data_IF_423007747601
#
_entry.id   IF_423007747601
#
_cell.length_a   1.000
_cell.length_b   1.000
_cell.length_c   1.000
_cell.angle_alpha   90.00
_cell.angle_beta   90.00
_cell.angle_gamma   90.00
#
_symmetry.space_group_name_H-M   'P 1'
#
loop_
_entity.id
_entity.type
_entity.pdbx_description
1 polymer ?
#
# COMPACT_ATOMS: atom_id res chain seq x y z
N UNK A 1 11.30 1.07 15.35
CA UNK A 1 12.05 0.87 13.78
C UNK A 1 12.81 1.22 13.35
N UNK A 2 12.62 3.02 12.90
CA UNK A 2 13.90 3.99 12.28
C UNK A 2 15.06 3.95 12.95
N UNK A 3 15.25 3.52 14.38
CA UNK A 3 16.79 3.56 14.82
C UNK A 3 17.03 2.51 15.02
N UNK A 4 16.58 1.67 14.88
CA UNK A 4 17.24 0.08 14.76
C UNK A 4 18.36 0.22 13.69
N UNK A 5 19.51 -1.01 14.16
CA UNK A 5 20.68 -0.96 13.30
C UNK A 5 20.41 -1.66 12.08
N UNK A 6 19.43 -2.60 11.92
CA UNK A 6 18.92 -3.57 11.30
C UNK A 6 17.70 -2.66 9.93
N UNK A 7 16.84 -1.89 10.55
CA UNK A 7 16.74 -0.74 9.28
C UNK A 7 17.43 0.46 9.17
N UNK A 8 18.46 0.82 9.91
CA UNK A 8 19.42 2.17 9.07
C UNK A 8 20.52 1.10 8.07
N UNK A 9 21.09 -0.06 8.18
CA UNK A 9 21.41 -1.02 7.44
C UNK A 9 20.80 -1.19 6.10
N UNK A 10 19.82 -1.05 5.66
CA UNK A 10 18.95 -1.34 4.29
C UNK A 10 18.81 0.28 3.77
N UNK A 11 19.50 1.53 4.46
CA UNK A 11 19.61 2.41 3.95
C UNK A 11 18.15 2.76 2.93
N UNK A 12 16.66 2.38 3.48
CA UNK A 12 15.58 2.85 2.98
C UNK A 12 15.20 4.07 2.77
N UNK A 13 14.71 5.01 1.99
CA UNK A 13 14.06 6.32 2.18
C UNK A 13 12.74 6.65 1.84
N UNK A 14 12.06 5.45 1.96
CA UNK A 14 10.93 5.47 1.73
C UNK A 14 9.83 4.15 2.37
N UNK A 15 9.16 4.96 3.45
CA UNK A 15 8.02 3.88 4.24
C UNK A 15 6.51 4.08 2.97
N UNK A 16 5.66 3.80 3.83
CA UNK A 16 4.12 3.85 3.95
C UNK A 16 3.80 3.06 5.27
N UNK A 17 2.68 4.08 5.71
CA UNK A 17 1.61 4.15 6.67
C UNK A 17 0.28 4.08 6.31
N UNK A 18 -0.54 3.25 7.09
CA UNK A 18 -2.23 3.17 6.68
C UNK A 18 -3.03 4.35 8.15
N UNK A 19 -3.97 4.42 7.61
CA UNK A 19 -4.19 5.02 8.37
C UNK A 19 -5.71 5.09 8.46
N UNK A 20 -6.68 4.98 9.03
CA UNK A 20 -8.00 4.80 9.35
C UNK A 20 -8.63 6.17 8.54
N UNK A 21 -9.53 6.19 7.96
CA UNK A 21 -10.55 6.96 7.15
C UNK A 21 -11.50 8.19 7.81
N UNK A 22 -11.59 8.10 9.51
CA UNK A 22 -11.88 8.45 10.37
C UNK A 22 -10.39 9.11 11.23
N UNK A 23 -9.28 8.71 10.73
CA UNK A 23 -8.32 9.79 11.62
C UNK A 23 -8.01 10.85 12.40
N UNK A 24 -8.51 11.43 11.12
CA UNK A 24 -9.06 13.05 11.64
C UNK A 24 -9.65 13.77 12.82
N UNK A 25 -10.27 12.65 13.26
CA UNK A 25 -11.70 12.54 14.34
C UNK A 25 -11.26 11.11 15.24
N UNK A 26 -10.31 10.68 15.16
CA UNK A 26 -9.66 9.78 16.13
C UNK A 26 -8.19 10.51 17.04
N UNK A 27 -7.91 10.93 17.64
CA UNK A 27 -6.78 11.69 18.75
C UNK A 27 -5.96 10.61 18.85
N UNK A 28 -6.10 9.20 19.03
CA UNK A 28 -5.55 7.85 19.32
C UNK A 28 -4.99 7.72 18.17
N UNK A 29 -5.22 7.53 16.74
CA UNK A 29 -4.89 7.00 15.82
C UNK A 29 -4.31 8.33 14.99
N UNK A 30 -4.54 9.46 15.38
CA UNK A 30 -4.07 10.63 14.62
C UNK A 30 -2.62 10.90 15.66
N UNK A 31 -2.13 10.39 16.63
CA UNK A 31 -1.25 10.82 17.51
C UNK A 31 -0.43 9.56 16.78
N UNK A 32 -1.01 8.33 16.59
CA UNK A 32 0.15 7.30 16.47
C UNK A 32 0.64 7.30 14.81
N UNK A 33 0.14 7.86 13.83
CA UNK A 33 0.12 8.25 12.72
C UNK A 33 0.95 9.79 12.38
N UNK A 34 0.91 10.64 13.28
CA UNK A 34 1.92 11.85 14.15
C UNK A 34 3.41 11.06 14.34
N UNK A 35 3.49 10.70 15.36
CA UNK A 35 4.31 9.91 15.81
C UNK A 35 4.97 9.04 14.80
N UNK A 36 4.66 8.27 13.78
CA UNK A 36 5.18 7.53 13.12
C UNK A 36 6.16 8.35 12.13
N UNK A 37 5.14 9.12 10.77
CA UNK A 37 5.78 10.02 9.93
C UNK A 37 6.28 11.21 10.65
N UNK A 38 6.52 11.59 11.60
CA UNK A 38 7.64 12.49 12.33
C UNK A 38 8.99 11.71 12.86
N UNK A 39 8.71 10.67 13.38
CA UNK A 39 10.09 9.71 13.48
C UNK A 39 10.68 9.44 11.77
N UNK A 40 9.55 9.10 10.77
CA UNK A 40 10.39 8.61 9.45
C UNK A 40 10.88 10.06 8.96
N UNK A 41 10.53 11.55 9.18
CA UNK A 41 10.96 12.23 8.47
C UNK A 41 12.64 12.88 9.31
N UNK A 42 12.37 12.98 10.39
CA UNK A 42 13.57 12.69 11.19
C UNK A 42 14.86 11.81 10.94
N UNK A 43 14.61 10.54 10.38
CA UNK A 43 15.46 9.46 10.41
C UNK A 43 16.03 9.73 8.25
N UNK A 44 15.27 10.97 7.67
CA UNK A 44 15.25 11.13 6.57
C UNK A 44 14.55 10.31 5.49
N UNK A 45 13.51 9.38 5.83
CA UNK A 45 12.85 8.84 5.43
C UNK A 45 11.49 9.83 4.90
N UNK A 46 11.07 9.26 3.56
CA UNK A 46 9.50 9.98 3.22
C UNK A 46 8.13 8.81 3.83
N UNK A 47 6.89 9.25 3.64
CA UNK A 47 6.19 8.69 3.85
C UNK A 47 4.82 8.21 3.00
N UNK A 48 4.22 7.13 2.38
CA UNK A 48 3.14 7.38 1.59
C UNK A 48 2.30 7.27 2.84
N UNK A 49 1.32 8.27 3.12
CA UNK A 49 0.23 8.16 3.67
C UNK A 49 -1.12 7.78 3.16
N UNK A 50 -1.87 6.60 3.46
CA UNK A 50 -2.38 5.50 2.45
C UNK A 50 -3.49 5.60 3.35
N UNK A 51 -4.75 6.16 3.68
CA UNK A 51 -6.20 5.82 3.91
C UNK A 51 -6.98 4.26 3.74
N UNK A 52 -7.34 3.94 4.95
CA UNK A 52 -7.87 2.47 4.57
C UNK A 52 -9.40 2.56 5.41
N UNK A 53 -9.93 1.65 5.57
CA UNK A 53 -11.35 1.05 6.55
C UNK A 53 -10.48 1.29 7.81
N UNK A 54 -11.30 1.57 9.11
CA UNK A 54 -10.93 1.52 10.38
C UNK A 54 -11.60 0.19 10.76
N UNK A 55 -12.17 -0.57 10.48
CA UNK A 55 -12.09 -1.98 10.17
C UNK A 55 -12.14 -3.21 9.56
N UNK A 56 -10.76 -3.93 9.25
CA UNK A 56 -10.55 -4.87 7.81
C UNK A 56 -11.13 -6.13 8.41
N UNK A 57 -12.01 -6.63 9.16
CA UNK A 57 -12.96 -7.65 8.47
C UNK A 57 -13.72 -7.75 7.82
N UNK A 58 -13.47 -8.67 7.04
CA UNK A 58 -14.25 -9.44 5.54
C UNK A 58 -15.76 -8.23 5.89
N UNK A 59 -16.09 -7.44 5.08
CA UNK A 59 -17.23 -6.86 4.94
C UNK A 59 -18.06 -5.93 5.74
N UNK A 60 -17.23 -5.67 6.95
CA UNK A 60 -17.25 -5.07 8.55
C UNK A 60 -17.20 -3.33 8.65
N UNK A 61 -15.98 -2.70 7.48
CA UNK A 61 -15.51 -1.62 7.53
C UNK A 61 -16.80 -0.85 7.40
N UNK A 62 -16.96 0.57 8.12
CA UNK A 62 -17.99 1.57 7.78
C UNK A 62 -17.63 2.25 6.73
N UNK A 63 -18.98 2.28 5.95
CA UNK A 63 -18.55 3.31 4.30
C UNK A 63 -18.78 4.51 4.64
N UNK A 64 -17.59 5.34 4.58
CA UNK A 64 -17.86 6.95 4.71
C UNK A 64 -18.41 7.71 3.35
N UNK A 65 -19.28 8.56 3.49
CA UNK A 65 -20.02 9.60 2.68
C UNK A 65 -18.87 10.17 2.08
N UNK A 66 -19.69 10.65 0.71
CA UNK A 66 -18.65 11.58 0.21
C UNK A 66 -18.28 12.47 0.51
N UNK A 67 -19.39 13.42 1.24
CA UNK A 67 -19.11 14.59 1.63
C UNK A 67 -17.80 14.75 2.99
N UNK A 68 -17.92 13.42 3.72
CA UNK A 68 -17.52 13.58 5.23
C UNK A 68 -15.64 12.80 4.54
N UNK A 69 -15.49 12.03 3.94
CA UNK A 69 -14.31 11.96 3.25
C UNK A 69 -13.48 12.86 2.40
N UNK A 70 -14.54 13.86 1.67
CA UNK A 70 -14.03 15.20 1.43
C UNK A 70 -13.25 15.76 2.08
N UNK A 71 -13.97 16.07 2.99
CA UNK A 71 -13.89 16.83 4.87
C UNK A 71 -12.36 15.95 4.82
N UNK A 72 -12.53 15.15 5.67
CA UNK A 72 -11.19 14.34 6.22
C UNK A 72 -10.15 14.34 5.77
N UNK A 73 -10.26 13.89 4.37
CA UNK A 73 -8.88 14.23 3.36
C UNK A 73 -8.40 15.45 3.07
N UNK A 74 -9.22 17.11 3.11
CA UNK A 74 -8.72 18.31 3.24
C UNK A 74 -7.86 18.35 4.55
N UNK A 75 -8.39 17.64 5.90
CA UNK A 75 -7.45 18.01 6.75
C UNK A 75 -6.54 17.41 6.79
N UNK A 76 -6.40 16.28 6.38
CA UNK A 76 -5.41 15.03 6.56
C UNK A 76 -4.45 15.50 5.79
N UNK A 77 -4.81 16.26 4.30
CA UNK A 77 -3.81 16.50 4.41
C UNK A 77 -3.14 17.86 4.27
N UNK A 78 -3.91 18.86 4.49
CA UNK A 78 -3.41 20.05 5.32
C UNK A 78 -2.53 19.65 6.43
N UNK A 79 -2.80 18.41 7.14
CA UNK A 79 -2.01 18.70 8.27
C UNK A 79 -0.03 18.06 8.48
N UNK A 80 -0.72 16.53 7.63
CA UNK A 80 0.21 15.76 7.36
C UNK A 80 0.99 16.32 6.45
N UNK A 81 0.73 17.34 5.37
CA UNK A 81 1.65 18.22 3.99
C UNK A 81 2.68 19.41 5.45
N UNK A 82 1.89 19.47 6.61
CA UNK A 82 3.07 20.59 7.10
C UNK A 82 4.46 19.64 7.97
N UNK A 83 3.99 18.03 7.87
CA UNK A 83 5.06 17.14 8.94
C UNK A 83 5.41 16.46 7.17
N UNK A 84 5.44 17.27 6.08
CA UNK A 84 6.80 16.47 5.26
C UNK A 84 5.81 15.77 4.08
N UNK A 85 5.03 15.34 4.49
CA UNK A 85 4.57 13.99 3.46
C UNK A 85 3.92 14.16 1.87
N UNK A 86 4.57 13.99 0.90
CA UNK A 86 4.13 14.11 -0.38
C UNK A 86 3.48 13.57 -1.13
N UNK A 87 3.49 11.88 -0.34
CA UNK A 87 2.67 11.16 -1.26
C UNK A 87 1.71 10.53 -0.55
N UNK A 88 0.16 10.74 -1.17
CA UNK A 88 -0.76 10.31 -0.55
C UNK A 88 -1.97 9.01 -1.14
N UNK A 89 -2.52 8.49 -0.43
CA UNK A 89 -3.35 7.21 -1.39
C UNK A 89 -4.46 7.11 -0.98
N UNK A 90 -5.75 7.69 -1.83
CA UNK A 90 -7.06 7.76 -1.72
C UNK A 90 -8.02 6.51 -1.06
N UNK A 91 -7.36 5.56 -1.05
CA UNK A 91 -8.16 4.48 -0.45
C UNK A 91 -7.63 3.05 -1.18
N UNK A 92 -7.05 2.38 0.20
CA UNK A 92 -6.32 1.15 -0.15
C UNK A 92 -7.48 -0.41 -0.61
N UNK A 93 -6.14 -1.24 -1.40
CA UNK A 93 -7.01 -2.25 -1.83
C UNK A 93 -8.94 -2.02 -2.07
N UNK A 94 -9.20 -1.31 -3.06
CA UNK A 94 -10.69 -1.21 -3.56
C UNK A 94 -11.61 -1.93 -3.80
N UNK A 95 -11.04 -3.26 -4.41
CA UNK A 95 -11.46 -4.31 -5.11
C UNK A 95 -11.62 -5.61 -3.83
N UNK A 96 -11.22 -5.32 -2.40
CA UNK A 96 -11.18 -6.15 -1.72
C UNK A 96 -12.22 -6.43 -0.70
N UNK A 97 -12.54 -7.21 -0.31
CA UNK A 97 -14.30 -7.31 0.74
C UNK A 97 -14.02 -7.02 1.94
N UNK A 98 -13.03 -6.37 1.96
CA UNK A 98 -12.13 -6.24 3.76
C UNK A 98 -12.22 -4.41 3.89
N UNK A 99 -12.60 -3.75 2.42
CA UNK A 99 -12.69 -2.48 2.19
C UNK A 99 -14.36 -2.50 1.67
N UNK A 100 -14.67 -1.36 2.10
CA UNK A 100 -16.17 -1.19 2.12
C UNK A 100 -16.66 -0.47 0.83
N UNK A 101 -15.06 -0.69 -0.43
CA UNK A 101 -14.93 0.42 -1.87
C UNK A 101 -15.48 -1.04 -2.20
N UNK A 102 -15.42 -2.13 -2.02
CA UNK A 102 -15.37 -3.35 -3.04
C UNK A 102 -16.56 -3.15 -3.75
N UNK A 103 -17.34 -3.16 -3.22
CA UNK A 103 -18.70 -3.18 -4.33
C UNK A 103 -18.82 -1.89 -4.87
N UNK A 104 -18.68 -0.95 -4.18
CA UNK A 104 -19.11 0.64 -4.20
C UNK A 104 -18.41 1.63 -4.80
N UNK A 105 -18.16 1.45 -6.55
CA UNK A 105 -17.47 1.75 -7.17
C UNK A 105 -17.41 3.35 -7.37
N UNK A 106 -18.90 3.54 -6.92
CA UNK A 106 -18.86 5.14 -6.85
C UNK A 106 -18.24 5.75 -5.74
N UNK A 107 -18.23 5.34 -4.41
CA UNK A 107 -17.71 5.85 -3.50
C UNK A 107 -15.95 6.10 -4.05
N UNK A 108 -15.19 5.10 -4.27
CA UNK A 108 -14.37 5.06 -4.83
C UNK A 108 -13.38 6.12 -5.48
N UNK A 109 -14.52 6.10 -6.64
CA UNK A 109 -14.03 7.61 -7.56
C UNK A 109 -13.76 8.62 -6.59
N UNK A 110 -15.20 8.35 -5.57
CA UNK A 110 -15.28 9.87 -5.36
C UNK A 110 -13.96 10.47 -4.28
N UNK A 111 -13.38 9.46 -3.53
CA UNK A 111 -12.44 9.37 -2.93
C UNK A 111 -11.34 10.23 -3.43
N UNK A 112 -11.11 8.87 -4.62
CA UNK A 112 -9.90 9.32 -5.62
C UNK A 112 -9.78 10.75 -5.87
N UNK A 113 -11.07 11.74 -6.60
CA UNK A 113 -11.26 12.92 -6.75
C UNK A 113 -11.53 13.51 -5.66
N UNK A 114 -11.28 13.64 -4.34
CA UNK A 114 -11.19 14.24 -3.29
C UNK A 114 -9.94 14.26 -2.82
N UNK A 115 -9.51 13.19 -2.38
CA UNK A 115 -7.80 13.40 -1.98
C UNK A 115 -6.90 13.65 -3.27
N UNK A 116 -7.21 13.59 -4.74
CA UNK A 116 -6.86 14.41 -5.77
C UNK A 116 -6.90 15.84 -5.73
N UNK A 117 -8.03 16.35 -5.25
CA UNK A 117 -8.40 17.99 -4.80
C UNK A 117 -7.50 17.98 -3.71
N UNK A 118 -7.93 17.69 -2.51
CA UNK A 118 -7.28 18.26 -1.77
C UNK A 118 -5.26 17.95 -1.26
N UNK A 119 -4.98 17.31 -2.32
CA UNK A 119 -3.15 17.46 -2.39
C UNK A 119 -3.16 18.63 -3.48
N UNK A 120 -3.63 18.37 -4.65
CA UNK A 120 -2.94 19.50 -5.39
C UNK A 120 -3.52 20.94 -5.29
N UNK A 121 -4.52 21.53 -4.41
CA UNK A 121 -4.54 22.17 -3.62
C UNK A 121 -3.33 23.29 -2.75
N UNK A 122 -2.58 21.86 -2.22
CA UNK A 122 -1.76 22.30 -1.37
C UNK A 122 -0.61 21.73 -2.05
N UNK A 123 -0.51 21.10 -3.25
CA UNK A 123 1.43 20.25 -4.07
C UNK A 123 0.62 19.78 -4.67
N UNK A 124 1.43 21.05 -6.20
CA UNK A 124 1.22 20.65 -7.45
C UNK A 124 2.35 19.27 -7.73
N UNK A 125 3.44 19.22 -7.29
CA UNK A 125 4.05 18.06 -7.24
C UNK A 125 3.76 16.97 -6.45
N UNK A 126 3.06 16.67 -5.77
CA UNK A 126 2.94 15.95 -4.76
C UNK A 126 2.03 14.71 -5.33
N UNK A 127 2.72 13.49 -5.15
CA UNK A 127 1.44 11.92 -5.58
C UNK A 127 0.31 11.61 -5.06
N UNK A 128 -0.34 11.56 -6.26
CA UNK A 128 -1.58 10.36 -5.81
C UNK A 128 -2.19 8.86 -6.26
N UNK A 129 -1.85 7.99 -4.98
CA UNK A 129 -2.55 6.49 -5.27
C UNK A 129 -3.40 7.15 -5.64
N UNK A 130 -4.24 6.79 -6.72
CA UNK A 130 -5.54 7.41 -6.86
C UNK A 130 -6.52 5.77 -7.43
N UNK A 131 -5.92 4.71 -7.77
CA UNK A 131 -6.54 3.71 -7.06
C UNK A 131 -5.35 2.36 -6.69
N UNK A 132 -5.68 2.14 -5.80
CA UNK A 132 -4.40 0.53 -4.93
C UNK A 132 -5.62 -1.01 -5.48
N UNK A 133 -4.69 -1.39 -5.95
CA UNK A 133 -5.93 -3.03 -6.77
C UNK A 133 -5.27 -4.10 -5.81
N UNK A 134 -5.87 -5.12 -5.34
CA UNK A 134 -5.01 -6.36 -5.12
C UNK A 134 -5.35 -7.36 -6.15
N UNK A 135 -4.44 -8.23 -6.26
CA UNK A 135 -4.12 -9.45 -7.51
C UNK A 135 -5.15 -10.57 -7.11
N UNK A 136 -6.05 -10.29 -7.11
CA UNK A 136 -7.14 -11.63 -7.22
C UNK A 136 -8.13 -11.33 -8.81
N UNK A 137 -8.81 -12.52 -8.40
CA UNK A 137 -10.02 -12.35 -9.50
C UNK A 137 -10.92 -11.29 -9.16
N UNK A 138 -11.51 -10.97 -11.03
CA UNK A 138 -12.34 -9.36 -10.83
C UNK A 138 -11.78 -8.06 -10.86
N UNK A 139 -9.92 -8.52 -10.83
CA UNK A 139 -9.91 -7.33 -10.31
C UNK A 139 -9.58 -6.21 -12.48
N UNK A 140 -9.52 -6.78 -12.98
CA UNK A 140 -9.53 -6.40 -14.25
C UNK A 140 -10.78 -5.70 -14.81
N UNK A 141 -12.04 -6.21 -14.22
CA UNK A 141 -13.69 -5.54 -14.15
C UNK A 141 -14.17 -4.33 -13.04
N UNK A 142 -13.27 -4.71 -12.10
CA UNK A 142 -13.01 -3.64 -11.09
C UNK A 142 -12.95 -2.25 -12.08
N UNK A 143 -11.41 -2.42 -12.31
CA UNK A 143 -10.57 -1.63 -12.82
C UNK A 143 -11.35 -0.94 -14.28
N UNK A 144 -11.71 -1.84 -15.14
CA UNK A 144 -12.82 -1.30 -16.12
C UNK A 144 -13.82 -0.52 -15.79
N UNK A 145 -14.59 -1.22 -14.65
CA UNK A 145 -15.80 -0.58 -14.33
C UNK A 145 -15.56 1.20 -12.92
N UNK A 146 -14.26 1.25 -12.67
CA UNK A 146 -13.82 2.42 -12.06
C UNK A 146 -13.58 3.17 -12.82
N UNK A 147 -13.03 2.94 -14.39
CA UNK A 147 -12.43 3.73 -15.52
C UNK A 147 -13.42 4.46 -15.71
N UNK A 148 -14.37 3.63 -15.82
CA UNK A 148 -15.86 3.70 -17.10
C UNK A 148 -16.91 5.19 -16.09
N UNK A 149 -16.51 5.23 -14.72
CA UNK A 149 -16.87 6.28 -14.20
C UNK A 149 -16.41 7.51 -14.22
N UNK A 150 -15.14 7.42 -14.60
CA UNK A 150 -14.02 8.60 -14.90
C UNK A 150 -14.30 9.44 -16.08
N UNK A 151 -14.50 10.73 -16.03
CA UNK A 151 -14.74 11.15 -17.11
C UNK A 151 -12.98 11.13 -18.13
N UNK A 152 -12.70 11.73 -19.38
CA UNK A 152 -11.83 11.83 -20.22
C UNK A 152 -10.76 12.43 -18.73
N UNK A 153 -10.82 13.58 -18.55
CA UNK A 153 -10.06 14.39 -17.10
C UNK A 153 -9.54 13.76 -16.09
N UNK A 154 -10.17 13.05 -15.90
CA UNK A 154 -9.88 12.72 -14.51
C UNK A 154 -9.31 11.13 -14.69
N UNK A 155 -9.60 10.58 -16.13
CA UNK A 155 -8.46 9.44 -16.27
C UNK A 155 -6.96 9.77 -16.37
N UNK A 156 -6.86 10.81 -17.45
CA UNK A 156 -5.34 11.36 -17.62
C UNK A 156 -4.79 11.91 -16.06
N UNK A 157 -5.45 12.68 -15.26
CA UNK A 157 -5.08 13.06 -14.25
C UNK A 157 -4.66 11.42 -13.02
N UNK A 158 -5.01 10.43 -12.90
CA UNK A 158 -4.50 9.00 -12.51
C UNK A 158 -3.50 8.86 -12.94
N UNK A 159 -2.49 9.21 -12.32
CA UNK A 159 -1.06 9.07 -12.85
C UNK A 159 -0.35 7.85 -11.90
N UNK A 160 -1.00 7.42 -10.88
CA UNK A 160 -0.22 6.65 -10.14
C UNK A 160 -1.61 5.39 -9.66
N UNK A 161 -1.42 4.14 -9.88
CA UNK A 161 -2.35 2.86 -9.46
C UNK A 161 -1.34 2.37 -8.53
N UNK A 162 -1.56 1.72 -7.70
CA UNK A 162 -1.21 0.68 -6.42
C UNK A 162 -1.62 -0.73 -7.09
N UNK A 163 -0.34 -1.55 -6.49
CA UNK A 163 -0.89 -2.47 -6.65
C UNK A 163 0.06 -3.93 -5.70
N UNK A 164 -1.41 -4.73 -4.99
CA UNK A 164 -1.28 -5.47 -4.46
C UNK A 164 -0.60 -6.68 -4.35
N UNK A 165 0.24 -7.18 -4.76
CA UNK A 165 0.70 -8.13 -5.84
C UNK A 165 1.32 -9.60 -4.95
N UNK A 166 0.37 -9.94 -4.14
CA UNK A 166 0.83 -11.74 -2.84
C UNK A 166 0.83 -12.34 -3.13
N UNK A 167 -0.40 -12.35 -4.76
CA UNK A 167 -0.74 -13.64 -4.80
C UNK A 167 0.74 -14.15 -6.25
N UNK A 168 0.64 -12.90 -6.70
CA UNK A 168 2.21 -13.38 -7.39
C UNK A 168 3.44 -13.62 -7.31
N UNK A 169 3.71 -13.17 -5.81
CA UNK A 169 4.62 -12.79 -5.52
C UNK A 169 5.21 -14.33 -4.57
N UNK A 170 3.82 -14.76 -3.30
CA UNK A 170 3.77 -15.91 -2.90
C UNK A 170 3.81 -17.30 -3.64
N UNK A 171 3.05 -17.24 -5.33
CA UNK A 171 2.52 -18.19 -5.57
C UNK A 171 3.39 -18.72 -7.44
N UNK A 172 4.95 -18.10 -6.58
CA UNK A 172 5.76 -17.47 -8.23
C UNK A 172 5.19 -17.43 -9.26
N UNK A 173 4.00 -16.62 -9.50
CA UNK A 173 3.61 -16.02 -10.86
C UNK A 173 3.62 -14.49 -11.02
N UNK A 174 2.94 -14.36 -12.10
CA UNK A 174 3.05 -13.02 -12.89
C UNK A 174 1.71 -12.46 -13.17
N UNK A 175 0.89 -13.04 -13.20
CA UNK A 175 -0.57 -13.25 -13.86
C UNK A 175 -1.45 -12.31 -13.74
N UNK A 176 -0.97 -11.96 -12.43
CA UNK A 176 -2.01 -10.72 -11.38
C UNK A 176 -1.51 -9.35 -11.64
N UNK A 177 -0.45 -9.53 -11.79
CA UNK A 177 0.35 -8.21 -11.78
C UNK A 177 0.42 -7.72 -13.46
N UNK A 178 0.32 -8.88 -14.45
CA UNK A 178 0.17 -8.32 -15.45
C UNK A 178 -1.25 -7.90 -16.22
N UNK A 179 -2.46 -8.38 -15.32
CA UNK A 179 -3.81 -8.72 -15.92
C UNK A 179 -4.21 -6.60 -15.53
N UNK A 180 -3.60 -6.62 -13.97
CA UNK A 180 -4.07 -5.22 -13.92
C UNK A 180 -3.12 -3.95 -14.62
N UNK A 181 -1.28 -3.88 -14.85
CA UNK A 181 -1.42 -3.32 -15.63
C UNK A 181 -1.76 -3.25 -16.73
N UNK A 182 -1.88 -4.35 -17.71
CA UNK A 182 -2.49 -4.12 -19.03
C UNK A 182 -4.16 -3.59 -19.19
N UNK A 183 -5.05 -3.98 -17.57
CA UNK A 183 -6.62 -3.05 -17.40
C UNK A 183 -6.35 -1.86 -17.42
N UNK A 184 -5.38 -1.69 -16.68
CA UNK A 184 -5.08 -0.02 -16.54
C UNK A 184 -4.57 0.62 -17.62
N UNK A 185 -3.61 0.37 -18.83
CA UNK A 185 -3.10 0.92 -19.71
C UNK A 185 -3.96 1.14 -20.91
N UNK A 186 -5.06 0.14 -21.29
CA UNK A 186 -6.25 0.17 -21.90
C UNK A 186 -6.92 1.73 -21.58
N UNK A 187 -6.94 2.27 -20.60
CA UNK A 187 -7.36 3.63 -20.20
C UNK A 187 -6.16 4.86 -20.24
N UNK A 188 -5.05 4.09 -19.86
CA UNK A 188 -4.39 5.80 -19.30
C UNK A 188 -2.90 5.12 -19.58
N UNK A 189 -2.43 5.03 -20.92
CA UNK A 189 -0.97 4.85 -21.12
C UNK A 189 0.10 5.25 -20.56
N UNK A 190 -0.01 6.30 -19.64
CA UNK A 190 0.97 7.08 -19.00
C UNK A 190 0.97 7.07 -17.27
N UNK A 191 0.04 6.19 -16.85
CA UNK A 191 -0.09 5.91 -15.85
C UNK A 191 1.28 5.16 -15.31
N UNK A 192 1.73 5.29 -13.88
CA UNK A 192 2.94 4.56 -13.13
C UNK A 192 2.12 3.78 -12.39
N UNK A 193 3.03 2.60 -11.75
CA UNK A 193 2.43 2.02 -10.92
C UNK A 193 3.26 1.22 -9.58
N UNK A 194 3.21 1.54 -8.80
CA UNK A 194 3.84 1.36 -7.44
C UNK A 194 3.35 0.30 -6.97
N UNK A 195 4.39 -1.00 -6.33
CA UNK A 195 3.80 -1.72 -5.56
C UNK A 195 3.39 -1.25 -4.43
N UNK A 196 2.75 -0.55 -3.64
CA UNK A 196 1.60 -0.47 -2.86
C UNK A 196 1.58 -0.96 -1.75
N UNK A 197 2.15 -2.81 -1.63
CA UNK A 197 2.19 -3.56 -0.90
C UNK A 197 2.58 -5.16 -1.49
N UNK A 198 3.33 -5.45 -1.20
CA UNK A 198 4.41 -6.57 -1.64
C UNK A 198 4.95 -7.19 -0.66
N UNK A 199 5.37 -8.73 -0.48
CA UNK A 199 6.41 -8.96 0.20
C UNK A 199 5.91 -10.44 0.26
N UNK A 200 6.66 -11.32 1.07
CA UNK A 200 6.63 -12.77 1.42
C UNK A 200 6.29 -13.36 2.64
N UNK A 201 5.08 -13.54 2.30
CA UNK A 201 4.04 -15.13 3.46
C UNK A 201 5.19 -15.78 4.42
N UNK A 202 5.56 -15.68 5.89
CA UNK A 202 6.11 -16.35 6.53
C UNK A 202 4.89 -16.96 6.95
N UNK A 203 3.68 -16.56 6.93
CA UNK A 203 1.77 -17.72 7.14
C UNK A 203 0.86 -16.64 6.54
N UNK A 204 0.00 -17.64 6.09
CA UNK A 204 -1.27 -17.14 5.48
C UNK A 204 -2.51 -18.20 5.54
N UNK A 205 -2.98 -18.00 7.16
CA UNK A 205 -4.11 -18.65 7.30
C UNK A 205 -3.75 -20.27 6.93
N UNK A 206 -5.09 -21.12 5.99
CA UNK A 206 -4.39 -22.17 5.85
C UNK A 206 -4.00 -22.52 4.15
N UNK A 207 -3.28 -21.38 3.37
CA UNK A 207 -3.16 -21.21 2.61
C UNK A 207 -1.49 -21.10 2.29
N UNK A 208 -1.01 -20.92 3.89
CA UNK A 208 0.32 -20.63 3.75
C UNK A 208 0.63 -21.16 5.26
N UNK A 209 1.04 -22.37 5.79
CA UNK A 209 1.69 -22.89 7.08
C UNK A 209 2.87 -22.03 7.52
N UNK A 210 3.12 -21.65 8.44
CA UNK A 210 4.50 -20.52 8.88
C UNK A 210 5.48 -21.44 8.27
N UNK A 211 6.63 -20.38 7.44
CA UNK A 211 7.21 -21.24 7.21
C UNK A 211 8.70 -20.06 6.72
N UNK A 212 9.49 -19.71 7.85
CA UNK A 212 10.64 -18.93 7.07
C UNK A 212 11.24 -19.08 5.60
N UNK A 213 12.11 -20.02 5.41
CA UNK A 213 12.69 -20.57 4.74
C UNK A 213 11.86 -20.76 3.07
N UNK A 214 10.51 -20.62 3.37
CA UNK A 214 9.74 -20.17 1.56
C UNK A 214 9.73 -18.72 2.18
N UNK A 215 9.13 -18.12 2.81
CA UNK A 215 9.61 -16.17 2.72
C UNK A 215 10.76 -16.35 2.15
N UNK A 216 11.82 -16.59 2.83
CA UNK A 216 13.17 -16.46 2.18
C UNK A 216 13.65 -16.47 0.86
N UNK A 217 12.72 -17.31 0.15
CA UNK A 217 12.89 -17.97 -1.04
C UNK A 217 11.99 -17.00 -1.55
N UNK A 218 10.36 -16.44 -1.35
CA UNK A 218 9.28 -15.81 -2.12
C UNK A 218 10.40 -14.69 -2.19
N UNK A 219 10.94 -13.95 -1.51
CA UNK A 219 10.96 -12.31 -1.53
C UNK A 219 11.55 -12.30 -2.92
N UNK A 220 12.08 -13.19 -3.18
CA UNK A 220 13.06 -12.92 -4.66
C UNK A 220 12.32 -12.80 -5.60
N UNK A 221 10.95 -12.95 -5.97
CA UNK A 221 9.71 -12.55 -6.13
C UNK A 221 9.60 -11.02 -6.50
N UNK A 222 9.38 -10.57 -5.68
CA UNK A 222 9.13 -9.34 -5.33
C UNK A 222 10.26 -8.76 -6.26
N UNK A 223 11.56 -8.61 -5.84
CA UNK A 223 12.49 -7.71 -6.92
C UNK A 223 11.98 -8.22 -8.51
N UNK A 224 11.87 -9.64 -8.77
CA UNK A 224 11.73 -10.29 -10.23
C UNK A 224 10.79 -9.30 -10.62
N UNK A 225 9.80 -9.47 -10.47
CA UNK A 225 8.79 -8.76 -10.97
C UNK A 225 8.46 -6.82 -10.52
N UNK A 226 9.28 -6.66 -9.91
CA UNK A 226 9.83 -5.36 -9.62
C UNK A 226 10.41 -4.76 -11.33
N UNK A 227 11.66 -5.26 -11.40
CA UNK A 227 12.26 -5.58 -12.54
C UNK A 227 12.07 -5.49 -13.53
N UNK A 228 11.35 -7.07 -13.84
CA UNK A 228 10.20 -7.30 -14.88
C UNK A 228 9.30 -6.23 -15.67
N UNK A 229 8.71 -5.46 -14.96
CA UNK A 229 8.06 -4.58 -14.79
C UNK A 229 8.46 -3.08 -15.00
N UNK A 230 9.39 -2.84 -15.00
CA UNK A 230 9.97 -1.57 -15.18
C UNK A 230 9.64 -0.95 -15.81
N UNK A 231 10.00 -1.40 -17.22
CA UNK A 231 9.69 -1.11 -18.56
C UNK A 231 8.45 -0.50 -18.70
N UNK A 232 7.55 -1.47 -18.14
CA UNK A 232 5.99 -0.82 -18.28
C UNK A 232 5.42 -0.24 -16.96
N UNK A 233 6.10 0.61 -16.03
CA UNK A 233 5.93 1.83 -15.48
C UNK A 233 5.97 1.39 -14.41
N UNK A 234 6.44 -0.10 -13.41
CA UNK A 234 6.69 -0.12 -12.30
C UNK A 234 7.87 0.43 -11.76
N UNK A 235 7.84 1.73 -10.80
CA UNK A 235 8.99 2.16 -10.62
C UNK A 235 9.10 2.93 -8.99
N UNK A 236 8.19 2.09 -8.07
CA UNK A 236 8.27 2.00 -6.76
C UNK A 236 7.32 0.64 -5.84
N UNK A 237 8.72 0.33 -4.69
CA UNK A 237 8.07 -0.85 -3.98
C UNK A 237 8.06 -0.28 -2.42
N UNK A 238 7.06 -0.77 -1.95
CA UNK A 238 6.14 -1.06 -0.83
C UNK A 238 6.40 -2.16 -0.15
N UNK A 239 7.69 -2.75 0.63
CA UNK A 239 8.08 -4.26 1.15
C UNK A 239 7.12 -3.96 2.37
N UNK A 240 6.00 -4.69 2.72
CA UNK A 240 4.97 -5.22 3.47
C UNK A 240 5.60 -6.35 4.48
N UNK A 241 5.41 -6.47 5.83
CA UNK A 241 6.02 -5.70 6.66
C UNK A 241 7.16 -5.83 7.00
N UNK A 242 7.40 -4.71 8.06
CA UNK A 242 8.82 -4.51 8.77
C UNK A 242 8.61 -5.49 9.90
N UNK A 243 7.67 -5.30 11.10
CA UNK A 243 7.52 -6.13 12.30
C UNK A 243 6.87 -7.30 11.73
N UNK A 244 7.78 -8.67 12.05
CA UNK A 244 6.46 -9.83 12.05
C UNK A 244 5.51 -9.92 13.31
N UNK A 245 4.60 -10.36 13.15
CA UNK A 245 3.49 -10.98 14.09
C UNK A 245 3.78 -11.82 15.09
N UNK A 246 4.11 -11.75 16.53
CA UNK A 246 4.43 -12.99 17.69
C UNK A 246 2.78 -13.22 17.62
N UNK A 247 2.33 -14.34 17.06
CA UNK A 247 0.65 -15.08 16.67
C UNK A 247 -0.16 -13.88 16.03
N UNK A 248 0.18 -13.25 15.45
CA UNK A 248 -0.26 -12.02 14.59
C UNK A 248 -0.53 -11.06 15.66
N UNK A 249 0.15 -9.76 15.92
CA UNK A 249 -0.22 -8.88 16.58
C UNK A 249 -1.42 -8.15 15.93
N UNK A 250 -2.62 -8.67 16.85
CA UNK A 250 -4.15 -8.22 16.95
C UNK A 250 -4.91 -9.33 16.84
N UNK A 251 -5.52 -10.50 16.95
CA UNK A 251 -6.15 -11.06 17.09
C UNK A 251 -5.77 -12.62 18.37
N UNK A 252 -4.91 -12.38 18.59
CA UNK A 252 -4.35 -13.90 19.37
C UNK A 252 -4.15 -15.37 18.16
N UNK A 253 -4.30 -16.82 18.65
CA UNK A 253 -3.87 -17.92 18.48
C UNK A 253 -4.81 -18.25 16.84
N UNK A 254 -5.46 -17.35 16.74
CA UNK A 254 -6.35 -16.87 15.41
C UNK A 254 -5.64 -16.06 14.09
N UNK A 255 -4.53 -15.80 14.10
CA UNK A 255 -3.57 -14.89 13.36
C UNK A 255 -3.23 -15.55 11.91
N UNK A 256 -3.70 -15.05 10.68
CA UNK A 256 -3.57 -16.01 9.68
C UNK A 256 -2.96 -15.00 8.74
N UNK A 257 -1.76 -14.24 9.30
CA UNK A 257 -1.18 -13.09 7.97
C UNK A 257 0.26 -12.95 9.09
N UNK A 258 1.67 -13.38 8.43
CA UNK A 258 2.95 -13.00 8.93
C UNK A 258 3.54 -12.28 7.43
N UNK A 259 3.93 -11.13 7.65
CA UNK A 259 4.69 -11.04 6.02
C UNK A 259 6.21 -10.04 6.65
N UNK A 260 6.71 -10.34 8.06
CA UNK A 260 7.71 -9.29 8.54
C UNK A 260 9.31 -9.75 8.32
N UNK A 261 9.73 -8.61 7.76
CA UNK A 261 11.29 -9.18 7.52
C UNK A 261 12.27 -9.30 9.02
N UNK A 262 11.74 -8.83 10.47
CA UNK A 262 12.04 -8.78 11.50
C UNK A 262 11.30 -9.66 12.79
N UNK A 263 11.72 -9.92 13.40
CA UNK A 263 10.27 -10.51 14.77
C UNK A 263 9.51 -8.99 15.67
N UNK A 264 9.07 -9.21 16.33
CA UNK A 264 8.42 -8.34 17.05
C UNK A 264 9.28 -7.67 18.10
N UNK A 265 10.55 -8.19 18.50
CA UNK A 265 11.62 -8.25 19.54
C UNK A 265 12.21 -7.43 18.57
N UNK A 266 12.28 -7.37 17.12
CA UNK A 266 13.36 -6.48 16.30
C UNK A 266 14.25 -7.54 15.92
N UNK A 267 14.55 -8.30 16.19
CA UNK A 267 15.74 -9.47 15.32
C UNK A 267 15.39 -10.03 14.16
N UNK A 268 16.51 -9.95 13.39
CA UNK A 268 16.13 -10.12 11.99
C UNK A 268 16.11 -11.97 11.35
N UNK A 269 15.04 -11.80 10.43
CA UNK A 269 14.43 -13.41 10.14
C UNK A 269 15.00 -13.81 8.69
N UNK A 270 15.21 -14.73 8.09
CA UNK A 270 16.61 -15.25 6.80
C UNK A 270 15.63 -14.54 6.34
N UNK A 271 14.46 -13.93 5.91
CA UNK A 271 13.73 -13.04 4.90
C UNK A 271 14.60 -11.61 4.84
N UNK A 272 15.05 -10.87 5.77
CA UNK A 272 15.84 -10.03 5.87
C UNK A 272 16.99 -9.90 5.34
N UNK A 273 18.08 -11.08 5.62
CA UNK A 273 19.22 -11.11 4.69
C UNK A 273 19.37 -11.24 2.70
N UNK A 274 18.08 -12.03 2.35
CA UNK A 274 17.75 -11.79 1.37
C UNK A 274 17.23 -10.57 0.70
N UNK A 275 16.36 -9.84 1.75
CA UNK A 275 16.06 -8.10 1.40
C UNK A 275 16.92 -8.05 1.01
N UNK A 276 18.37 -7.67 1.97
CA UNK A 276 19.17 -6.85 2.33
C UNK A 276 20.19 -6.93 0.70
N UNK A 277 20.53 -8.28 0.58
CA UNK A 277 21.27 -8.56 -0.67
C UNK A 277 21.16 -7.99 -2.14
N UNK A 278 19.85 -8.30 -2.50
CA UNK A 278 18.91 -8.53 -3.49
C UNK A 278 18.71 -6.47 -3.70
N UNK A 279 17.96 -5.48 -2.82
CA UNK A 279 18.42 -4.35 -2.30
C UNK A 279 19.59 -3.28 -3.16
N UNK A 280 20.60 -4.43 -2.97
CA UNK A 280 21.97 -3.52 -3.48
C UNK A 280 21.67 -3.10 -4.92
N UNK A 281 20.94 -3.67 -5.81
CA UNK A 281 20.75 -3.72 -7.06
C UNK A 281 19.50 -3.04 -7.62
N UNK A 282 18.97 -2.06 -6.45
CA UNK A 282 18.21 -1.12 -6.89
C UNK A 282 18.63 0.25 -6.08
N UNK A 283 17.39 1.57 -6.76
CA UNK A 283 17.72 2.79 -5.77
C UNK A 283 16.83 2.54 -4.36
N UNK A 284 17.34 3.23 -3.34
CA UNK A 284 16.56 2.65 -1.65
C UNK A 284 16.19 4.24 -1.26
#
# INVERSE_FOLDING_TARGET
>A
MFESAAFRALNIKRTRYFVPADVMRDSTELAKATEFVTAARDAGVSTLLHVSTSDLRSKRGPVVSTTTYRRDADRLVTYFRKLGVKDFGAWNEVNHKTQETWNKIGNAVSYYKSMYSAVRSRCRSCNVVGLDILDQSGSEKYIASFYKRLSSTWRTRLKVVGIHNYSDVNRSRSTGTSKIIKAVRRYNKRTKFWFTETGALASFGRSFRYSESRQASRIKNMFTYASRYRKQGVDRVYSYNWFGAENGTGCGSSCKFDAGLVNTDGSTRPVYNVMRSKLRSFSR
#
